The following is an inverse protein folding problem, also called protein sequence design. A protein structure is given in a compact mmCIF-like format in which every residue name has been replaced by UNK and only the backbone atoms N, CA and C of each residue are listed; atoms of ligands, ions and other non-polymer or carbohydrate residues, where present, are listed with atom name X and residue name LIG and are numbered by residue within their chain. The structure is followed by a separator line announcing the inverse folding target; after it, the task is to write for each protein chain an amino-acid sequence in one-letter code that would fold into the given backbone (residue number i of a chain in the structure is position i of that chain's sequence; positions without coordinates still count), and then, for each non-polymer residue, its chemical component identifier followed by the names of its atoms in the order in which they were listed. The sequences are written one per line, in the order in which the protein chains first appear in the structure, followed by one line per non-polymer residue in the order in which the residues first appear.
data_IF_106185725513
#
_entry.id   IF_106185725513
#
_cell.length_a   1.000
_cell.length_b   1.000
_cell.length_c   1.000
_cell.angle_alpha   90.00
_cell.angle_beta   90.00
_cell.angle_gamma   90.00
#
_symmetry.space_group_name_H-M   'P 1'
#
loop_
_entity.id
_entity.type
_entity.pdbx_description
1 polymer ?
#
# COMPACT_ATOMS: atom_id res chain seq x y z
N UNK A 1 -52.42 -7.07 -14.55
CA UNK A 1 -52.54 -5.30 -14.82
C UNK A 1 -51.80 -5.00 -14.21
N UNK A 2 -50.63 -4.59 -14.05
CA UNK A 2 -49.63 -3.71 -14.87
C UNK A 2 -49.65 -2.39 -13.54
N UNK A 3 -48.22 -2.19 -12.93
CA UNK A 3 -46.87 -3.03 -13.31
C UNK A 3 -46.05 -1.62 -13.29
N UNK A 4 -44.60 -1.53 -13.22
CA UNK A 4 -43.45 -0.57 -13.13
C UNK A 4 -43.22 -0.01 -11.70
N UNK A 5 -41.89 -0.02 -11.55
CA UNK A 5 -40.81 0.37 -11.55
C UNK A 5 -40.18 1.72 -11.13
N UNK A 6 -39.47 2.11 -10.66
CA UNK A 6 -38.21 2.85 -10.33
C UNK A 6 -37.33 2.64 -8.85
N UNK A 7 -36.39 2.17 -9.26
CA UNK A 7 -35.29 2.38 -9.91
C UNK A 7 -34.74 3.97 -8.99
N UNK A 8 -33.94 4.67 -8.37
CA UNK A 8 -32.08 4.33 -8.47
C UNK A 8 -31.69 4.90 -7.46
N UNK A 9 -30.94 4.31 -6.71
CA UNK A 9 -29.54 5.12 -5.57
C UNK A 9 -28.78 4.11 -5.55
N UNK A 10 -28.42 3.47 -6.13
CA UNK A 10 -26.87 2.78 -6.27
C UNK A 10 -26.08 3.60 -6.71
N UNK A 11 -25.39 4.39 -5.79
CA UNK A 11 -24.25 5.15 -6.22
C UNK A 11 -23.50 4.15 -6.57
N UNK A 12 -23.38 4.33 -8.20
CA UNK A 12 -22.27 4.33 -8.94
C UNK A 12 -21.18 4.88 -8.25
N UNK A 13 -20.80 4.94 -7.25
CA UNK A 13 -19.23 5.42 -6.94
C UNK A 13 -18.36 4.36 -7.89
N UNK A 14 -17.52 4.97 -9.14
CA UNK A 14 -16.78 4.01 -9.45
C UNK A 14 -15.64 3.81 -8.75
N UNK A 15 -16.07 2.67 -8.55
CA UNK A 15 -15.13 2.23 -7.49
C UNK A 15 -13.60 2.22 -8.03
N UNK A 16 -13.05 3.15 -8.18
CA UNK A 16 -11.18 2.98 -8.18
C UNK A 16 -11.11 2.06 -6.86
N UNK A 17 -11.46 0.52 -7.46
CA UNK A 17 -10.84 0.04 -6.42
C UNK A 17 -9.51 0.09 -5.25
N UNK A 18 -9.40 0.39 -4.76
CA UNK A 18 -8.50 0.53 -4.14
C UNK A 18 -7.74 -0.30 -3.27
N UNK A 19 -7.02 -1.32 -3.86
CA UNK A 19 -6.51 -2.99 -3.14
C UNK A 19 -6.02 -2.74 -1.70
N UNK A 20 -7.00 -2.86 -0.76
CA UNK A 20 -7.09 -2.59 0.51
C UNK A 20 -6.07 -4.35 1.05
N UNK A 21 -5.06 -4.17 1.74
CA UNK A 21 -4.05 -5.43 2.55
C UNK A 21 -4.37 -5.36 3.66
N UNK A 22 -4.54 -6.42 4.75
CA UNK A 22 -4.63 -6.53 5.92
C UNK A 22 -3.41 -7.25 6.64
N UNK A 23 -2.60 -6.45 6.99
CA UNK A 23 -1.39 -7.45 7.59
C UNK A 23 -1.63 -7.51 9.11
N UNK A 24 -0.80 -8.76 9.75
CA UNK A 24 -0.71 -8.34 11.10
C UNK A 24 0.21 -8.26 11.81
N UNK A 25 0.69 -7.72 12.71
CA UNK A 25 1.84 -7.01 13.38
C UNK A 25 2.19 -8.31 14.21
N UNK A 26 3.60 -8.10 14.68
CA UNK A 26 3.90 -9.79 15.72
C UNK A 26 2.97 -9.74 17.24
N UNK A 27 2.13 -9.10 17.74
CA UNK A 27 1.27 -9.02 18.53
C UNK A 27 0.01 -9.78 17.79
N UNK A 28 -0.20 -10.06 16.86
CA UNK A 28 -0.99 -10.64 15.94
C UNK A 28 -2.88 -9.65 15.95
N UNK A 29 -2.48 -8.40 16.10
CA UNK A 29 -3.35 -7.13 15.86
C UNK A 29 -3.25 -6.62 14.19
N UNK A 30 -4.83 -6.53 13.80
CA UNK A 30 -4.45 -6.45 12.19
C UNK A 30 -4.86 -4.71 11.92
N UNK A 31 -3.82 -4.55 10.97
CA UNK A 31 -3.84 -3.25 10.66
C UNK A 31 -4.16 -3.25 8.99
N UNK A 32 -4.50 -2.43 8.35
CA UNK A 32 -5.54 -1.84 7.35
C UNK A 32 -4.72 -0.88 6.44
N UNK A 33 -4.09 -1.34 5.06
CA UNK A 33 -3.34 -0.12 4.79
C UNK A 33 -3.87 0.06 2.80
N UNK A 34 -3.76 0.77 2.88
CA UNK A 34 -4.04 0.59 1.15
C UNK A 34 -2.79 0.36 0.00
N UNK A 35 -2.65 -0.10 -0.48
CA UNK A 35 -1.80 -0.44 -1.78
C UNK A 35 -1.60 1.12 -2.52
N UNK A 36 -1.09 1.91 -2.45
CA UNK A 36 -0.46 2.85 -2.79
C UNK A 36 0.33 2.70 -4.05
N UNK A 37 0.98 1.98 -4.00
CA UNK A 37 1.94 1.62 -5.44
C UNK A 37 2.90 0.36 -5.45
N UNK A 38 2.85 -0.23 -6.46
CA UNK A 38 4.14 -1.12 -6.62
C UNK A 38 5.15 -1.46 -7.57
N UNK A 39 6.53 -1.48 -6.76
CA UNK A 39 7.68 -1.52 -7.21
C UNK A 39 8.73 -2.63 -8.04
N UNK A 40 9.12 -3.22 -8.77
CA UNK A 40 9.46 -4.04 -8.75
C UNK A 40 11.07 -3.30 -9.02
N UNK A 41 12.10 -4.14 -8.22
CA UNK A 41 13.80 -3.74 -8.14
C UNK A 41 14.41 -4.56 -7.96
N UNK A 42 15.55 -5.28 -8.63
CA UNK A 42 16.55 -5.99 -8.94
C UNK A 42 15.88 -7.67 -8.79
N UNK A 43 14.97 -7.80 -9.47
CA UNK A 43 13.91 -8.92 -9.53
C UNK A 43 13.19 -9.01 -8.03
N UNK A 44 12.82 -7.96 -6.97
CA UNK A 44 12.48 -8.23 -6.18
C UNK A 44 10.95 -7.28 -5.99
N UNK A 45 9.73 -7.99 -5.54
CA UNK A 45 8.73 -7.00 -5.99
C UNK A 45 8.61 -6.61 -4.47
N UNK A 46 8.34 -5.07 -4.60
CA UNK A 46 7.86 -4.05 -3.45
C UNK A 46 6.90 -3.49 -3.36
N UNK A 47 5.52 -3.58 -2.45
CA UNK A 47 4.44 -2.68 -2.23
C UNK A 47 4.87 -1.57 -1.28
N UNK A 48 4.44 -0.62 -1.97
CA UNK A 48 4.36 0.72 -0.80
C UNK A 48 2.38 1.05 -0.31
N UNK A 49 2.35 0.79 0.98
CA UNK A 49 1.20 0.95 1.81
C UNK A 49 1.10 2.06 2.23
N UNK A 50 -0.17 2.59 2.06
CA UNK A 50 -0.49 3.69 3.29
C UNK A 50 -1.58 3.32 3.92
N UNK A 51 -1.31 3.49 5.53
CA UNK A 51 -1.96 3.19 6.71
C UNK A 51 -3.67 3.86 6.64
N UNK A 52 -4.50 2.89 7.08
CA UNK A 52 -5.55 3.49 6.70
C UNK A 52 -6.43 4.23 8.09
N UNK A 53 -5.78 3.73 9.26
CA UNK A 53 -6.11 4.44 10.63
C UNK A 53 -4.54 5.35 10.84
N UNK A 54 -4.95 6.27 11.47
CA UNK A 54 -3.83 7.68 12.03
C UNK A 54 -2.85 7.00 12.75
N UNK A 55 -3.31 6.23 13.94
CA UNK A 55 -2.67 5.13 14.88
C UNK A 55 -1.30 4.05 14.40
N UNK A 56 -1.69 4.03 12.84
CA UNK A 56 -0.76 3.12 11.73
C UNK A 56 0.12 3.85 11.37
N UNK A 57 0.01 5.18 11.30
CA UNK A 57 1.23 6.32 10.81
C UNK A 57 2.40 5.63 11.24
N UNK A 58 2.66 5.39 12.70
CA UNK A 58 3.67 5.00 13.35
C UNK A 58 4.85 4.29 12.53
N UNK A 59 4.02 3.16 11.73
CA UNK A 59 4.52 2.08 11.24
C UNK A 59 5.57 2.18 9.97
N UNK A 60 4.79 3.55 9.45
CA UNK A 60 5.79 3.82 8.21
C UNK A 60 7.17 4.12 8.63
N UNK A 61 7.94 3.68 7.61
CA UNK A 61 9.25 3.44 7.46
C UNK A 61 9.98 3.57 6.27
N UNK A 62 8.99 4.38 5.13
CA UNK A 62 9.74 5.08 4.28
C UNK A 62 9.32 6.35 4.12
N UNK A 63 10.10 7.47 4.76
CA UNK A 63 9.93 8.64 4.55
C UNK A 63 10.25 9.62 3.21
N UNK A 64 8.83 10.02 2.29
CA UNK A 64 9.03 10.23 0.97
C UNK A 64 8.29 11.96 1.80
N UNK A 65 8.46 12.69 2.33
CA UNK A 65 8.85 13.91 2.56
C UNK A 65 9.81 14.91 1.52
N UNK A 66 10.38 14.48 1.30
CA UNK A 66 11.96 14.61 0.65
C UNK A 66 11.46 15.07 -0.81
N UNK A 67 10.62 13.68 -0.95
CA UNK A 67 10.37 14.04 -2.69
C UNK A 67 8.49 14.44 -2.71
N UNK A 68 7.57 14.40 -2.06
CA UNK A 68 6.35 14.65 -2.33
C UNK A 68 6.01 16.07 -1.72
N UNK A 69 6.87 16.43 -0.73
CA UNK A 69 6.56 17.65 0.18
C UNK A 69 5.95 17.34 1.60
N UNK A 70 6.08 17.90 2.56
CA UNK A 70 5.71 17.81 4.38
C UNK A 70 4.47 17.46 3.76
N UNK A 71 3.52 17.32 3.17
CA UNK A 71 2.10 16.69 3.38
C UNK A 71 1.50 14.95 3.35
N UNK A 72 3.01 14.74 2.93
CA UNK A 72 2.86 13.34 2.81
C UNK A 72 3.37 12.57 4.11
N UNK A 73 3.00 11.51 4.75
CA UNK A 73 3.30 11.31 6.12
C UNK A 73 4.27 9.69 5.48
N UNK A 74 4.52 9.36 4.69
CA UNK A 74 5.41 7.89 3.74
C UNK A 74 4.33 7.21 3.66
N UNK A 75 5.64 6.01 3.12
CA UNK A 75 4.82 4.92 3.01
C UNK A 75 5.21 3.70 4.09
N UNK A 76 4.33 2.75 4.03
CA UNK A 76 4.70 1.70 4.22
C UNK A 76 5.66 0.72 3.86
N UNK A 77 6.88 0.29 3.21
CA UNK A 77 7.32 -0.11 2.11
C UNK A 77 7.73 -1.90 2.49
N UNK A 78 6.93 -2.90 2.12
CA UNK A 78 6.78 -4.22 2.31
C UNK A 78 7.67 -5.03 0.95
N UNK A 79 8.30 -6.08 1.30
CA UNK A 79 8.91 -7.20 0.30
C UNK A 79 7.61 -8.12 -0.27
N UNK A 80 6.99 -8.55 -1.20
CA UNK A 80 6.60 -10.02 -1.41
C UNK A 80 7.65 -10.89 -1.69
N UNK A 81 7.50 -11.84 -0.93
CA UNK A 81 7.97 -12.73 -0.64
C UNK A 81 7.16 -14.70 -1.10
N UNK A 82 7.68 -15.39 -1.83
CA UNK A 82 6.65 -16.63 -1.99
C UNK A 82 7.65 -17.65 -0.26
N UNK A 83 6.90 -17.90 0.37
CA UNK A 83 7.27 -18.81 1.32
C UNK A 83 7.33 -20.55 0.65
N UNK A 84 7.86 -21.21 1.97
CA UNK A 84 8.23 -22.64 1.36
C UNK A 84 6.88 -23.69 1.10
N UNK A 85 5.58 -22.83 0.74
CA UNK A 85 4.50 -23.24 0.04
C UNK A 85 4.13 -22.89 -0.64
N UNK A 86 4.74 -21.45 -1.51
CA UNK A 86 4.32 -21.05 -2.58
C UNK A 86 3.28 -19.46 -2.42
N UNK A 87 2.90 -19.45 -0.78
CA UNK A 87 1.91 -18.32 -0.35
C UNK A 87 2.73 -17.08 -0.41
N UNK A 88 2.32 -16.03 -1.13
CA UNK A 88 3.39 -14.82 -1.06
C UNK A 88 2.81 -14.24 0.48
N UNK A 89 4.14 -14.21 1.06
CA UNK A 89 4.24 -13.08 1.72
C UNK A 89 4.82 -11.73 2.05
N UNK A 90 4.23 -10.69 2.85
CA UNK A 90 4.23 -9.21 2.87
C UNK A 90 5.69 -9.24 4.05
N UNK A 91 6.82 -8.77 4.07
CA UNK A 91 8.10 -9.32 4.17
C UNK A 91 8.25 -7.19 4.50
N UNK A 92 8.32 -6.68 5.64
CA UNK A 92 8.83 -5.10 6.01
C UNK A 92 10.53 -5.08 5.25
N UNK A 93 10.37 -3.97 4.90
CA UNK A 93 11.82 -3.93 4.52
C UNK A 93 12.40 -2.53 5.75
N UNK A 94 13.10 -3.85 6.13
CA UNK A 94 13.93 -2.65 7.92
C UNK A 94 15.38 -2.40 7.05
N UNK A 95 16.33 -2.45 5.68
CA UNK A 95 17.18 -2.36 5.34
C UNK A 95 17.65 -0.96 4.95
N UNK A 96 18.30 0.20 4.94
CA UNK A 96 17.91 1.61 4.81
C UNK A 96 18.17 1.59 2.87
N UNK A 97 19.48 0.84 2.81
CA UNK A 97 19.73 0.91 1.26
C UNK A 97 18.64 0.49 0.46
N UNK A 98 17.87 -0.54 0.59
CA UNK A 98 16.47 -1.06 0.07
C UNK A 98 15.74 -0.16 0.03
N UNK A 99 15.28 1.02 1.33
CA UNK A 99 14.42 1.99 1.59
C UNK A 99 15.08 2.93 0.18
N UNK A 100 16.65 3.14 0.13
CA UNK A 100 17.24 3.81 -0.77
C UNK A 100 16.96 3.94 -1.75
N UNK A 101 17.04 2.99 -2.65
CA UNK A 101 16.61 1.91 -3.83
C UNK A 101 15.10 2.34 -4.10
N UNK A 102 14.56 2.07 -3.46
CA UNK A 102 13.01 2.32 -3.28
C UNK A 102 12.72 4.01 -3.54
N UNK A 103 13.23 4.61 -3.30
CA UNK A 103 12.96 5.92 -3.10
C UNK A 103 13.36 6.73 -4.34
N UNK A 104 14.62 6.30 -4.58
CA UNK A 104 14.95 6.24 -5.88
C UNK A 104 13.95 6.31 -7.35
N UNK A 105 13.39 4.70 -7.14
CA UNK A 105 12.77 4.53 -7.94
C UNK A 105 11.70 5.51 -8.27
N UNK A 106 10.94 6.04 -7.06
CA UNK A 106 9.54 6.92 -6.72
C UNK A 106 10.34 7.89 -7.38
N UNK A 107 11.35 8.55 -7.23
CA UNK A 107 11.46 9.89 -8.01
C UNK A 107 11.88 10.05 -8.87
N UNK A 108 12.35 8.78 -9.82
CA UNK A 108 12.21 8.85 -11.65
C UNK A 108 10.86 9.09 -12.05
N UNK A 109 9.86 8.54 -11.30
CA UNK A 109 8.65 8.67 -12.10
C UNK A 109 7.66 10.18 -12.34
N UNK A 110 8.27 11.16 -11.52
CA UNK A 110 8.50 12.55 -11.73
C UNK A 110 9.70 13.47 -12.92
N UNK A 111 9.42 13.06 -14.07
CA UNK A 111 9.75 13.65 -15.14
C UNK A 111 8.87 14.57 -16.45
#
# INVERSE_FOLDING_TARGET
MSGLLGAEDSEFQEERIQETVQLLDEEGNPHSFIVAEALEIDENQYLLLTPIQEEDLNLINLDISSLKGEDNAGYFAVRLEADEFGEDRLIEVQDKRELEDILSELNVDII
#
